data_IF_854583840682
#
_entry.id   IF_854583840682
#
_cell.length_a   1.000
_cell.length_b   1.000
_cell.length_c   1.000
_cell.angle_alpha   90.00
_cell.angle_beta   90.00
_cell.angle_gamma   90.00
#
_symmetry.space_group_name_H-M   'P 1'
#
loop_
_entity.id
_entity.type
_entity.pdbx_description
1 polymer ?
#
# COMPACT_ATOMS: atom_id res chain seq x y z
N UNK A 1 -15.80 -6.40 10.45
CA UNK A 1 -14.88 -6.70 9.60
C UNK A 1 -13.69 -6.19 8.94
N UNK A 2 -12.69 -7.24 8.08
CA UNK A 2 -11.61 -6.54 7.70
C UNK A 2 -12.01 -5.04 6.91
N UNK A 3 -11.08 -4.24 7.54
CA UNK A 3 -10.67 -3.01 6.84
C UNK A 3 -10.94 -2.79 5.12
N UNK A 4 -12.12 -2.22 4.18
CA UNK A 4 -12.43 -2.93 3.10
C UNK A 4 -10.84 -2.21 1.68
N UNK A 5 -10.22 -1.36 2.43
CA UNK A 5 -8.67 -1.14 1.51
C UNK A 5 -7.76 -2.40 1.72
N UNK A 6 -7.96 -3.51 2.59
CA UNK A 6 -7.09 -4.55 2.68
C UNK A 6 -7.21 -5.66 1.66
N UNK A 7 -6.23 -6.21 0.84
CA UNK A 7 -7.08 -7.69 -0.16
C UNK A 7 -6.70 -8.78 0.68
N UNK A 8 -5.04 -8.27 2.45
CA UNK A 8 -5.03 -9.36 2.72
C UNK A 8 -4.72 -8.77 4.15
N UNK A 9 -5.13 -9.53 5.39
CA UNK A 9 -4.22 -9.21 6.49
C UNK A 9 -3.83 -10.61 7.09
N UNK A 10 -2.95 -10.56 7.72
CA UNK A 10 -2.30 -11.87 8.04
C UNK A 10 -2.82 -12.01 9.31
N UNK A 11 -2.96 -13.60 9.49
CA UNK A 11 -2.82 -13.20 10.68
C UNK A 11 -2.39 -13.49 12.05
N UNK A 12 -2.42 -13.30 13.12
CA UNK A 12 -1.40 -13.11 14.45
C UNK A 12 -0.69 -14.19 14.35
N UNK A 13 0.65 -13.27 14.12
CA UNK A 13 2.20 -14.22 14.51
C UNK A 13 2.51 -14.42 12.99
N UNK A 14 1.96 -14.43 11.56
CA UNK A 14 2.82 -14.27 10.60
C UNK A 14 2.85 -13.36 9.88
N UNK A 15 3.17 -11.85 10.46
CA UNK A 15 3.31 -10.35 9.61
C UNK A 15 5.11 -10.51 9.93
N UNK A 16 5.51 -10.32 8.92
CA UNK A 16 6.79 -10.15 8.32
C UNK A 16 7.37 -8.85 9.84
N UNK A 17 8.67 -8.83 10.57
CA UNK A 17 8.87 -7.94 11.04
C UNK A 17 10.19 -7.46 11.30
N UNK A 18 11.10 -6.86 10.91
CA UNK A 18 12.21 -6.55 10.86
C UNK A 18 13.37 -6.51 12.41
N UNK A 19 14.06 -6.43 12.74
CA UNK A 19 14.82 -6.06 13.84
C UNK A 19 14.10 -4.84 14.49
N UNK A 20 14.31 -5.06 15.85
CA UNK A 20 14.00 -4.28 17.12
C UNK A 20 14.84 -3.01 16.73
N UNK A 21 14.84 -2.09 17.27
CA UNK A 21 15.48 -0.70 17.28
C UNK A 21 15.95 -0.45 16.00
N UNK A 22 15.61 -0.65 14.56
CA UNK A 22 15.34 -0.22 13.49
C UNK A 22 14.66 1.45 13.17
N UNK A 23 15.07 2.05 12.44
CA UNK A 23 14.38 3.45 12.11
C UNK A 23 12.93 3.66 12.60
N UNK A 24 12.09 2.25 11.21
CA UNK A 24 10.85 1.86 11.19
C UNK A 24 10.24 1.03 12.06
N UNK A 25 10.84 1.09 13.58
CA UNK A 25 10.35 0.32 14.38
C UNK A 25 9.23 0.55 14.97
N UNK A 26 7.97 -0.30 15.23
CA UNK A 26 6.98 -0.04 15.53
C UNK A 26 6.43 0.29 14.88
N UNK A 27 6.20 0.79 13.27
CA UNK A 27 5.58 1.35 12.54
C UNK A 27 5.01 -0.04 11.24
N UNK A 28 3.53 0.04 11.22
CA UNK A 28 3.10 -0.93 10.99
C UNK A 28 3.18 -0.81 9.35
N UNK A 29 3.64 -1.30 8.03
CA UNK A 29 3.86 -0.58 6.68
C UNK A 29 3.14 -1.52 5.51
N UNK A 30 1.57 -1.58 5.60
CA UNK A 30 1.03 -2.37 4.48
C UNK A 30 1.55 -2.54 3.51
N UNK A 31 1.54 -3.33 2.25
CA UNK A 31 2.30 -3.26 0.60
C UNK A 31 1.11 -3.24 -0.08
N UNK A 32 1.66 -2.29 -1.02
CA UNK A 32 -0.04 -2.32 -2.01
C UNK A 32 0.40 -3.87 -2.80
N UNK A 33 -1.28 -4.30 -3.01
CA UNK A 33 -1.17 -5.83 -3.77
C UNK A 33 -1.10 -6.05 -5.11
N UNK A 34 0.36 -4.90 -5.88
CA UNK A 34 0.98 -5.34 -6.83
C UNK A 34 2.51 -6.01 -6.69
N UNK A 35 2.89 -5.85 -5.43
CA UNK A 35 3.90 -5.90 -4.88
C UNK A 35 3.71 -7.14 -4.01
N UNK A 36 5.31 -8.12 -3.97
CA UNK A 36 5.44 -9.15 -3.63
C UNK A 36 5.74 -9.30 -2.31
N UNK A 37 5.32 -9.61 -1.34
CA UNK A 37 6.08 -10.32 -0.03
C UNK A 37 5.86 -11.79 0.46
N UNK A 38 6.71 -12.25 0.63
CA UNK A 38 7.03 -14.03 0.81
C UNK A 38 5.68 -14.42 1.64
N UNK A 39 5.48 -15.37 1.35
CA UNK A 39 4.28 -16.28 2.11
C UNK A 39 2.92 -15.08 1.86
N UNK A 40 2.77 -14.41 1.40
CA UNK A 40 1.45 -13.78 1.49
C UNK A 40 0.81 -13.60 0.21
N UNK A 41 -0.56 -13.29 -0.28
CA UNK A 41 -0.86 -13.21 -1.34
C UNK A 41 -0.45 -12.25 -2.21
N UNK A 42 -0.24 -12.10 -3.56
CA UNK A 42 -0.44 -11.29 -4.75
C UNK A 42 -1.34 -11.11 -5.82
N UNK A 43 -2.51 -10.58 -5.94
CA UNK A 43 -3.64 -10.25 -6.90
C UNK A 43 -3.41 -9.52 -8.09
N UNK A 44 -2.50 -8.69 -7.47
CA UNK A 44 -3.14 -7.43 -8.74
C UNK A 44 -3.84 -6.93 -9.23
N UNK A 45 -4.66 -6.61 -8.00
CA UNK A 45 -5.78 -6.17 -7.89
C UNK A 45 -7.11 -6.91 -8.68
N UNK A 46 -7.16 -8.59 -8.96
CA UNK A 46 -7.38 -9.36 -9.56
C UNK A 46 -7.80 -10.68 -8.89
N UNK A 47 -8.64 -11.04 -7.87
CA UNK A 47 -8.67 -12.49 -7.19
C UNK A 47 -8.10 -13.61 -8.12
N UNK A 48 -8.94 -13.55 -9.29
CA UNK A 48 -8.50 -14.88 -9.96
C UNK A 48 -7.00 -15.00 -10.68
N UNK A 49 -6.16 -14.16 -10.55
CA UNK A 49 -4.67 -13.65 -10.38
C UNK A 49 -3.68 -14.06 -9.49
N UNK A 50 -4.61 -14.40 -8.09
CA UNK A 50 -3.97 -14.76 -7.02
C UNK A 50 -2.65 -15.86 -7.13
N UNK A 51 -1.47 -15.59 -6.05
CA UNK A 51 -0.93 -16.60 -5.89
C UNK A 51 0.23 -16.10 -4.75
N UNK A 52 0.42 -17.22 -4.08
CA UNK A 52 1.22 -16.92 -2.95
C UNK A 52 3.18 -16.65 -3.30
N UNK A 53 3.19 -15.22 -2.88
CA UNK A 53 4.68 -14.90 -3.34
C UNK A 53 5.36 -16.05 -2.65
N UNK A 54 6.88 -16.15 -3.42
CA UNK A 54 7.66 -16.96 -2.47
C UNK A 54 8.82 -15.93 -2.44
N UNK A 55 9.49 -14.90 -2.63
CA UNK A 55 10.14 -14.51 -2.37
C UNK A 55 9.71 -12.43 -2.11
N UNK A 56 10.31 -11.87 -1.29
CA UNK A 56 9.93 -10.42 -0.89
C UNK A 56 10.44 -10.05 -2.11
N UNK A 57 9.42 -8.36 -2.54
CA UNK A 57 10.34 -7.54 -3.08
C UNK A 57 11.53 -6.73 -2.47
N UNK A 58 12.27 -6.16 -3.30
CA UNK A 58 13.26 -5.84 -2.52
C UNK A 58 13.24 -4.16 -2.25
N UNK A 59 12.19 -3.46 -2.66
CA UNK A 59 11.95 -2.14 -1.73
C UNK A 59 10.89 -2.79 -0.55
N UNK A 60 10.24 -3.70 -0.19
CA UNK A 60 9.46 -4.16 0.56
C UNK A 60 10.85 -4.76 1.59
N UNK A 61 11.22 -5.28 0.93
CA UNK A 61 12.48 -6.33 1.95
C UNK A 61 13.58 -4.84 2.88
N UNK A 62 13.63 -4.17 1.94
CA UNK A 62 14.33 -2.71 2.64
C UNK A 62 13.73 -1.68 3.74
N UNK A 63 12.08 -2.03 3.85
CA UNK A 63 11.37 -1.72 4.69
C UNK A 63 11.20 -2.28 5.95
N UNK A 64 11.37 -4.27 5.97
CA UNK A 64 11.10 -4.59 6.83
C UNK A 64 12.89 -4.50 7.47
N UNK A 65 13.91 -4.49 6.50
CA UNK A 65 14.87 -4.77 7.54
C UNK A 65 15.20 -3.45 7.93
N UNK A 66 15.13 -2.53 8.16
CA UNK A 66 14.53 -0.81 8.55
C UNK A 66 13.80 -1.62 9.60
N UNK A 67 13.69 -2.33 9.94
CA UNK A 67 12.35 -2.68 11.38
C UNK A 67 10.99 -2.30 11.63
N UNK A 68 10.48 -1.93 10.00
CA UNK A 68 8.89 -1.64 9.87
C UNK A 68 8.03 -3.72 9.94
N UNK A 69 7.15 -3.51 10.11
CA UNK A 69 6.34 -4.92 10.57
C UNK A 69 5.41 -4.61 9.26
N UNK A 70 5.49 -5.91 8.32
CA UNK A 70 4.76 -5.66 6.99
C UNK A 70 3.26 -7.20 7.26
N UNK A 71 2.48 -6.63 7.75
CA UNK A 71 1.07 -7.52 7.54
C UNK A 71 0.03 -6.95 7.39
N UNK A 72 -0.13 -6.62 5.93
CA UNK A 72 -1.09 -7.25 5.11
C UNK A 72 -0.81 -6.54 4.01
N UNK A 73 -1.53 -6.19 3.16
CA UNK A 73 -1.72 -5.85 1.77
C UNK A 73 -3.04 -5.00 1.10
N UNK A 74 -2.61 -4.02 0.58
CA UNK A 74 -3.65 -2.72 0.55
C UNK A 74 -4.31 -2.83 -1.01
N UNK A 75 -5.30 -2.60 -1.51
CA UNK A 75 -5.79 -2.57 -2.55
C UNK A 75 -5.57 -1.60 -3.89
N UNK A 76 -5.55 -2.37 -4.71
CA UNK A 76 -4.68 -1.48 -6.45
C UNK A 76 -6.13 -2.21 -7.50
N UNK A 77 -5.62 -1.21 -8.23
CA UNK A 77 -6.13 -1.26 -9.31
C UNK A 77 -5.85 -2.52 -10.29
N UNK A 78 -6.96 -3.06 -11.07
CA UNK A 78 -6.39 -4.31 -11.80
C UNK A 78 -4.89 -4.01 -12.64
N UNK A 79 -3.74 -4.46 -12.23
CA UNK A 79 -2.84 -4.41 -13.10
C UNK A 79 -2.13 -3.02 -12.76
N UNK A 80 -2.46 -2.06 -12.02
CA UNK A 80 -2.19 -0.87 -11.94
C UNK A 80 -2.64 -0.38 -13.15
N UNK A 81 -3.29 -0.05 -13.94
CA UNK A 81 -3.35 0.07 -15.00
C UNK A 81 -4.55 1.48 -14.92
N UNK A 82 -5.24 1.30 -14.23
CA UNK A 82 -6.34 2.90 -13.84
C UNK A 82 -6.30 3.34 -13.12
N UNK A 83 -6.23 4.41 -12.83
CA UNK A 83 -6.76 5.68 -11.82
C UNK A 83 -7.67 5.77 -10.67
N UNK A 84 -8.33 4.73 -10.92
CA UNK A 84 -9.77 4.27 -10.06
C UNK A 84 -9.35 2.72 -9.36
N UNK A 85 -10.05 2.26 -8.38
CA UNK A 85 -9.50 0.75 -7.71
C UNK A 85 -10.95 0.39 -7.46
N UNK A 86 -11.85 0.11 -8.70
CA UNK A 86 -13.43 -0.51 -8.61
C UNK A 86 -12.94 -1.97 -8.52
N UNK A 87 -13.68 -3.20 -7.80
CA UNK A 87 -13.62 -4.49 -7.89
C UNK A 87 -14.93 -5.01 -8.02
N UNK A 88 -15.69 -5.48 -8.94
CA UNK A 88 -16.40 -6.10 -9.00
C UNK A 88 -16.86 -7.11 -7.30
N UNK A 89 -18.08 -6.73 -7.15
CA UNK A 89 -18.44 -7.68 -5.42
C UNK A 89 -17.79 -7.25 -4.77
N UNK A 90 -17.08 -6.44 -4.64
CA UNK A 90 -16.05 -5.71 -3.47
C UNK A 90 -16.87 -4.28 -3.38
N UNK A 91 -17.48 -3.60 -1.86
CA UNK A 91 -18.04 -2.11 -1.65
C UNK A 91 -16.47 -1.55 -2.12
N UNK A 92 -17.13 -0.58 -2.79
CA UNK A 92 -16.89 0.67 -3.71
C UNK A 92 -15.55 1.73 -2.85
N UNK A 93 -14.51 1.85 -2.75
CA UNK A 93 -13.76 2.75 -1.73
C UNK A 93 -14.06 4.13 -2.01
N UNK A 94 -14.22 4.20 -0.85
CA UNK A 94 -14.51 6.08 -0.62
C UNK A 94 -13.58 6.66 -0.19
N UNK A 95 -12.66 8.32 -1.07
CA UNK A 95 -12.02 8.74 -0.45
C UNK A 95 -12.53 9.34 1.07
N UNK A 96 -12.04 8.73 2.23
CA UNK A 96 -11.65 9.63 3.99
C UNK A 96 -11.91 10.79 3.44
N UNK A 97 -11.29 11.96 2.61
CA UNK A 97 -11.36 13.12 3.14
C UNK A 97 -12.52 14.29 2.08
N UNK A 98 -12.50 13.15 1.18
CA UNK A 98 -14.21 13.77 -0.30
C UNK A 98 -14.81 12.52 -0.22
N UNK A 99 -15.91 12.32 0.74
CA UNK A 99 -17.29 11.36 1.00
C UNK A 99 -17.97 11.75 -0.71
N UNK A 100 -18.31 9.97 -1.05
CA UNK A 100 -18.87 10.01 -2.58
C UNK A 100 -18.16 10.26 -3.59
N UNK A 101 -16.45 10.49 -3.09
CA UNK A 101 -15.66 10.47 -4.29
C UNK A 101 -14.79 9.09 -4.17
N UNK A 102 -13.91 8.64 -5.65
CA UNK A 102 -13.00 8.05 -5.88
C UNK A 102 -12.40 8.35 -4.99
N UNK A 103 -11.14 7.32 -4.08
CA UNK A 103 -10.07 7.68 -3.39
C UNK A 103 -8.66 7.96 -4.56
N UNK A 104 -9.01 7.40 -5.98
CA UNK A 104 -8.00 7.46 -6.82
C UNK A 104 -7.55 6.20 -7.05
N UNK A 105 -6.22 6.42 -7.68
CA UNK A 105 -5.87 4.86 -7.67
C UNK A 105 -3.98 5.09 -8.84
N UNK A 106 -3.59 4.04 -8.86
CA UNK A 106 -3.75 2.50 -8.51
C UNK A 106 -3.85 2.11 -7.25
N UNK A 107 -2.92 3.06 -6.29
CA UNK A 107 -2.16 2.43 -5.11
C UNK A 107 -3.94 3.19 -3.99
N UNK A 108 -4.69 2.91 -4.24
CA UNK A 108 -6.38 3.79 -3.54
C UNK A 108 -6.31 3.14 -2.33
N UNK A 109 -6.04 1.58 -1.89
CA UNK A 109 -6.11 1.13 -0.21
C UNK A 109 -4.85 1.72 0.42
N UNK A 110 -3.73 1.98 -0.21
CA UNK A 110 -2.88 2.25 0.46
C UNK A 110 -3.00 4.15 1.31
N UNK A 111 -3.54 4.87 0.17
CA UNK A 111 -3.95 6.13 0.25
C UNK A 111 -5.32 6.41 1.28
N UNK A 112 -6.36 5.53 1.10
CA UNK A 112 -6.86 5.32 2.24
C UNK A 112 -6.84 5.06 3.43
N UNK A 113 -6.09 3.65 4.13
CA UNK A 113 -5.84 3.86 5.51
C UNK A 113 -4.67 4.81 6.09
N UNK A 114 -3.97 5.64 5.05
CA UNK A 114 -3.09 6.74 5.85
C UNK A 114 -4.05 7.87 6.11
N UNK A 115 -5.51 8.34 5.30
CA UNK A 115 -5.94 9.52 5.44
C UNK A 115 -7.03 9.09 6.45
N UNK A 116 -7.62 7.89 6.77
CA UNK A 116 -8.19 8.01 7.87
C UNK A 116 -7.56 6.70 9.32
N UNK A 117 -6.32 7.20 9.23
CA UNK A 117 -5.39 7.27 10.31
C UNK A 117 -5.29 5.33 10.86
N UNK A 118 -5.82 4.12 9.91
CA UNK A 118 -5.41 2.76 10.50
C UNK A 118 -4.27 2.70 10.57
N UNK A 119 -3.47 3.49 9.69
CA UNK A 119 -1.55 3.40 9.61
C UNK A 119 -1.07 4.54 9.45
N UNK A 120 0.08 5.23 10.13
CA UNK A 120 1.12 5.82 9.80
C UNK A 120 1.37 6.20 8.47
N UNK A 121 1.53 4.98 8.48
CA UNK A 121 2.58 5.00 6.37
C UNK A 121 2.20 4.04 5.56
N UNK A 122 1.84 4.09 4.58
CA UNK A 122 1.84 2.41 3.29
C UNK A 122 2.56 2.84 2.44
N UNK A 123 2.63 1.41 1.81
CA UNK A 123 3.78 1.53 0.43
C UNK A 123 3.08 1.77 -1.04
N UNK A 124 3.39 2.34 -1.88
CA UNK A 124 2.53 2.42 -3.40
C UNK A 124 3.57 2.70 -4.51
N UNK A 125 2.95 2.04 -5.58
CA UNK A 125 3.81 2.39 -6.92
C UNK A 125 3.65 3.17 -7.77
N UNK A 126 4.31 4.09 -8.13
CA UNK A 126 3.71 5.23 -9.63
C UNK A 126 4.46 4.95 -10.75
N UNK A 127 3.98 4.44 -12.05
CA UNK A 127 4.36 4.60 -13.06
C UNK A 127 4.09 5.96 -13.83
N UNK A 128 2.37 6.31 -13.83
CA UNK A 128 1.74 7.33 -14.55
C UNK A 128 0.71 8.38 -13.44
N UNK A 129 1.31 8.10 -11.89
CA UNK A 129 0.50 8.54 -11.05
C UNK A 129 0.07 8.23 -10.12
N UNK A 130 -0.02 6.77 -9.80
CA UNK A 130 -0.17 5.90 -9.26
C UNK A 130 -0.18 6.48 -7.61
N UNK A 131 1.01 7.01 -7.42
CA UNK A 131 1.00 7.72 -5.74
C UNK A 131 0.52 8.79 -5.77
N UNK A 132 0.63 9.54 -6.23
CA UNK A 132 0.31 11.68 -6.32
C UNK A 132 -0.97 11.29 -6.93
N UNK A 133 -2.09 11.07 -7.52
CA UNK A 133 -3.02 10.37 -7.96
C UNK A 133 -4.37 10.59 -6.60
N UNK A 134 -3.87 9.04 -5.89
CA UNK A 134 -4.70 8.59 -4.78
C UNK A 134 -4.18 9.34 -3.76
N UNK A 135 -3.00 10.31 -3.31
CA UNK A 135 -2.59 11.07 -1.99
C UNK A 135 -3.10 12.24 -2.62
N UNK A 136 -3.36 13.28 -3.67
CA UNK A 136 -4.12 14.16 -3.91
C UNK A 136 -5.83 13.80 -3.54
N UNK A 137 -6.48 12.90 -4.04
CA UNK A 137 -7.68 12.34 -3.81
C UNK A 137 -7.80 12.24 -2.42
N UNK A 138 -7.00 11.75 -1.75
CA UNK A 138 -7.39 11.44 -0.01
C UNK A 138 -6.53 12.30 0.75
N UNK A 139 -5.87 13.61 0.62
CA UNK A 139 -5.73 14.69 1.37
C UNK A 139 -4.75 14.30 2.11
N UNK A 140 -3.23 13.43 1.55
CA UNK A 140 -2.32 12.80 2.00
C UNK A 140 -1.01 13.13 1.59
N UNK A 141 -0.04 12.95 1.90
CA UNK A 141 1.59 13.33 1.03
C UNK A 141 1.76 12.41 0.25
N UNK A 142 2.17 12.11 -1.12
CA UNK A 142 2.64 10.88 -1.68
C UNK A 142 3.72 11.08 -2.28
N UNK A 143 4.64 9.98 -2.12
CA UNK A 143 5.91 10.73 -1.65
C UNK A 143 6.58 9.18 -3.06
N UNK A 144 6.88 9.77 -4.24
CA UNK A 144 7.82 8.81 -5.32
C UNK A 144 8.86 9.46 -5.28
N UNK A 145 9.82 8.01 -5.42
CA UNK A 145 11.12 8.16 -5.19
C UNK A 145 11.50 8.22 -7.37
N UNK A 146 12.53 8.67 -6.96
CA UNK A 146 13.44 8.30 -8.17
C UNK A 146 13.15 7.08 -9.31
N UNK A 147 13.35 6.88 -10.28
CA UNK A 147 13.46 5.57 -11.14
C UNK A 147 14.06 5.86 -12.13
N UNK A 148 14.62 4.85 -12.86
CA UNK A 148 15.06 5.13 -13.92
C UNK A 148 14.05 3.82 -15.05
N UNK A 149 12.81 2.62 -14.39
CA UNK A 149 12.16 2.28 -14.87
C UNK A 149 10.82 2.70 -15.19
N UNK A 150 9.93 1.84 -15.43
CA UNK A 150 8.71 2.07 -16.01
C UNK A 150 7.99 3.05 -14.60
N UNK A 151 8.11 1.87 -13.19
CA UNK A 151 7.32 2.37 -12.12
C UNK A 151 8.27 2.82 -11.57
N UNK A 152 8.46 3.11 -10.12
CA UNK A 152 8.92 4.02 -8.67
C UNK A 152 7.90 3.33 -7.63
N UNK A 153 8.63 3.08 -6.89
CA UNK A 153 8.26 2.85 -5.30
C UNK A 153 7.41 3.95 -5.15
N UNK A 154 7.34 4.16 -3.50
CA UNK A 154 6.87 5.07 -2.43
C UNK A 154 6.38 4.94 -1.18
N UNK A 155 5.79 6.05 -0.99
CA UNK A 155 5.32 5.61 0.59
C UNK A 155 3.95 7.17 0.34
N UNK A 156 2.84 6.60 1.37
CA UNK A 156 2.12 7.45 1.65
C UNK A 156 2.07 7.54 3.62
N UNK A 157 2.09 9.12 3.88
CA UNK A 157 1.87 9.24 4.79
C UNK A 157 1.06 10.71 4.83
N UNK A 158 0.81 11.20 6.18
CA UNK A 158 -0.27 11.65 6.49
C UNK A 158 0.16 13.61 6.30
N UNK A 159 2.00 13.63 6.93
CA UNK A 159 2.29 14.87 7.02
C UNK A 159 3.87 14.55 6.28
N UNK A 160 4.49 15.48 6.09
CA UNK A 160 6.03 15.82 5.64
C UNK A 160 6.86 14.80 6.57
N UNK A 161 6.50 14.98 7.59
CA UNK A 161 7.96 15.03 8.81
C UNK A 161 7.57 13.30 9.09
N UNK A 162 6.63 12.78 8.56
CA UNK A 162 7.00 11.21 8.37
C UNK A 162 7.54 10.53 7.56
N UNK A 163 8.26 11.52 6.66
CA UNK A 163 8.78 10.87 5.54
C UNK A 163 10.38 11.11 5.65
N UNK A 164 10.72 11.43 6.96
CA UNK A 164 12.06 11.60 7.39
C UNK A 164 12.27 10.72 8.65
N UNK A 165 11.69 10.15 9.24
CA UNK A 165 11.87 9.41 10.72
C UNK A 165 12.95 8.68 10.15
#
# INVERSE_FOLDING_TARGET
>A
MPHPAFTFVAPPGAALAGPLGGRLSGWSIPIKDGTDVAAMPTTHGNPARAYTAQATDPFAQMLIDAGARVSAKTLTSELGATCYAERAGVPVLESPAFPGCTPGGSSAGAAVVVADETVRAAHGTDAGGSIRVPAAACGVVGFKLASRGLSAHGLFTRNVGDLFT
#
